data_IF_009714152356
#
_entry.id   IF_009714152356
#
_cell.length_a   1.000
_cell.length_b   1.000
_cell.length_c   1.000
_cell.angle_alpha   90.00
_cell.angle_beta   90.00
_cell.angle_gamma   90.00
#
_symmetry.space_group_name_H-M   'P 1'
#
loop_
_entity.id
_entity.type
_entity.pdbx_description
1 polymer ?
#
# COMPACT_ATOMS: atom_id res chain seq x y z
N UNK A 1 13.37 4.87 -27.93
CA UNK A 1 13.72 4.29 -26.85
C UNK A 1 14.88 3.37 -27.25
N UNK A 2 15.91 3.44 -26.27
CA UNK A 2 16.94 2.30 -26.44
C UNK A 2 16.47 0.98 -26.27
N UNK A 3 17.44 0.19 -27.41
CA UNK A 3 17.01 -1.16 -26.93
C UNK A 3 17.73 -1.75 -25.66
N UNK A 4 16.35 -2.48 -24.84
CA UNK A 4 16.77 -3.55 -23.58
C UNK A 4 18.42 -4.71 -23.78
N UNK A 5 18.81 -3.91 -23.91
CA UNK A 5 20.57 -4.42 -24.13
C UNK A 5 20.61 -6.06 -23.21
N UNK A 6 20.76 -7.11 -24.59
CA UNK A 6 20.74 -8.26 -24.45
C UNK A 6 22.28 -8.85 -24.36
N UNK A 7 22.33 -8.54 -22.70
CA UNK A 7 23.59 -9.81 -21.87
C UNK A 7 23.22 -11.26 -22.20
N UNK A 8 24.27 -11.86 -22.60
CA UNK A 8 23.94 -13.60 -22.85
C UNK A 8 23.42 -14.04 -20.86
N UNK A 9 22.49 -14.98 -21.18
CA UNK A 9 22.67 -15.73 -20.39
C UNK A 9 23.86 -16.04 -19.05
N UNK A 10 24.53 -16.47 -19.54
CA UNK A 10 25.85 -16.94 -18.84
C UNK A 10 26.65 -15.39 -18.17
N UNK A 11 26.80 -14.47 -19.19
CA UNK A 11 26.96 -13.11 -18.75
C UNK A 11 26.16 -12.47 -17.20
N UNK A 12 24.58 -12.46 -17.77
CA UNK A 12 24.03 -12.35 -16.50
C UNK A 12 23.90 -12.61 -15.28
N UNK A 13 24.26 -14.33 -15.34
CA UNK A 13 24.67 -15.23 -14.11
C UNK A 13 26.35 -14.66 -13.48
N UNK A 14 26.85 -14.77 -14.33
CA UNK A 14 28.40 -14.04 -13.63
C UNK A 14 27.83 -12.71 -13.17
N UNK A 15 27.39 -12.15 -13.58
CA UNK A 15 27.28 -10.33 -13.08
C UNK A 15 26.70 -10.93 -11.40
N UNK A 16 25.63 -11.15 -11.91
CA UNK A 16 24.56 -11.56 -10.72
C UNK A 16 25.22 -12.52 -9.35
N UNK A 17 26.20 -13.92 -9.49
CA UNK A 17 27.21 -14.32 -9.01
C UNK A 17 28.31 -13.05 -7.89
N UNK A 18 28.66 -12.53 -9.03
CA UNK A 18 29.34 -11.56 -8.22
C UNK A 18 28.81 -10.44 -7.66
N UNK A 19 27.85 -9.67 -7.64
CA UNK A 19 26.64 -8.83 -7.22
C UNK A 19 26.67 -9.91 -5.87
N UNK A 20 26.09 -11.10 -6.14
CA UNK A 20 25.77 -11.75 -4.08
C UNK A 20 26.66 -11.82 -3.52
N UNK A 21 27.84 -12.13 -3.99
CA UNK A 21 29.54 -12.20 -3.77
C UNK A 21 29.94 -10.83 -2.45
N UNK A 22 29.55 -9.79 -3.70
CA UNK A 22 29.72 -7.97 -2.86
C UNK A 22 28.61 -7.93 -1.77
N UNK A 23 27.65 -8.27 -1.61
CA UNK A 23 26.61 -8.30 -0.23
C UNK A 23 27.51 -8.50 0.98
N UNK A 24 26.83 -7.37 1.86
CA UNK A 24 27.42 -7.43 3.29
C UNK A 24 26.74 -8.94 3.76
N UNK A 25 27.06 -10.04 4.53
CA UNK A 25 27.07 -11.41 5.13
C UNK A 25 25.85 -11.43 5.98
N UNK A 26 25.20 -10.24 6.13
CA UNK A 26 24.23 -9.90 7.17
C UNK A 26 23.24 -9.80 6.27
N UNK A 27 23.07 -9.32 4.87
CA UNK A 27 22.18 -9.70 4.00
C UNK A 27 21.50 -10.65 3.45
N UNK A 28 20.10 -10.95 3.85
CA UNK A 28 19.41 -11.94 3.37
C UNK A 28 18.78 -11.75 1.89
N UNK A 29 18.90 -12.76 1.14
CA UNK A 29 18.79 -12.81 0.03
C UNK A 29 17.61 -14.17 -0.39
N UNK A 30 16.41 -13.61 -0.48
CA UNK A 30 15.51 -13.89 -1.06
C UNK A 30 15.63 -14.74 -2.39
N UNK A 31 15.21 -16.21 -3.27
CA UNK A 31 15.00 -16.88 -4.50
C UNK A 31 13.47 -17.01 -4.45
N UNK A 32 12.98 -16.34 -5.47
CA UNK A 32 11.29 -16.95 -5.57
C UNK A 32 11.34 -17.53 -7.01
N UNK A 33 10.50 -18.43 -6.86
CA UNK A 33 9.69 -19.02 -8.37
C UNK A 33 8.62 -19.75 -8.34
N UNK A 34 7.94 -19.44 -9.29
CA UNK A 34 6.74 -19.70 -9.80
C UNK A 34 6.81 -21.13 -10.76
N UNK A 35 5.90 -22.53 -11.11
CA UNK A 35 5.72 -23.46 -11.33
C UNK A 35 4.35 -23.78 -11.90
N UNK A 36 4.08 -24.44 -13.07
CA UNK A 36 3.26 -24.66 -13.67
C UNK A 36 2.86 -26.11 -14.10
N UNK A 37 1.98 -26.83 -13.17
CA UNK A 37 2.01 -28.59 -13.40
C UNK A 37 1.86 -28.69 -14.75
N UNK A 38 1.67 -29.76 -15.16
CA UNK A 38 1.50 -30.62 -16.68
C UNK A 38 -0.38 -30.76 -16.60
N UNK A 39 -0.94 -30.47 -15.22
CA UNK A 39 -2.35 -30.71 -14.87
C UNK A 39 -3.04 -29.33 -14.68
N UNK A 40 -2.37 -27.56 -14.82
CA UNK A 40 -2.18 -26.82 -14.80
C UNK A 40 -2.18 -26.05 -13.67
N UNK A 41 -1.70 -26.87 -12.12
CA UNK A 41 -1.31 -26.15 -11.01
C UNK A 41 -0.34 -25.66 -10.92
N UNK A 42 -0.64 -24.79 -10.60
CA UNK A 42 0.01 -23.07 -10.41
C UNK A 42 0.92 -23.80 -8.50
N UNK A 43 2.05 -23.46 -8.73
CA UNK A 43 2.93 -23.49 -7.30
C UNK A 43 4.05 -22.61 -7.55
N UNK A 44 4.33 -22.04 -5.96
CA UNK A 44 5.46 -21.20 -5.64
C UNK A 44 6.70 -22.21 -5.01
N UNK A 45 7.38 -21.60 -5.07
CA UNK A 45 8.51 -21.70 -4.19
C UNK A 45 9.75 -20.71 -3.59
N UNK A 46 10.17 -20.60 -1.72
CA UNK A 46 11.40 -19.41 -2.48
C UNK A 46 12.03 -20.41 -1.34
N UNK A 47 13.39 -20.17 -1.44
CA UNK A 47 14.61 -20.00 -0.57
C UNK A 47 15.26 -18.66 -0.08
N UNK A 48 15.65 -18.37 1.26
CA UNK A 48 16.30 -17.50 1.87
C UNK A 48 17.79 -17.70 2.26
N UNK A 49 18.64 -17.06 1.75
CA UNK A 49 20.30 -17.30 1.77
C UNK A 49 20.56 -15.92 2.78
N UNK A 50 21.84 -16.18 3.58
CA UNK A 50 22.56 -15.93 4.21
C UNK A 50 23.61 -15.89 4.12
N UNK A 51 24.22 -14.99 3.76
CA UNK A 51 26.04 -15.09 3.24
C UNK A 51 25.80 -16.27 2.47
N UNK A 52 25.63 -16.62 1.55
CA UNK A 52 25.06 -17.81 0.50
C UNK A 52 24.80 -18.79 0.98
N UNK A 53 24.43 -19.06 2.19
CA UNK A 53 24.29 -20.21 2.99
C UNK A 53 22.71 -20.18 2.89
N UNK A 54 21.58 -21.29 2.53
CA UNK A 54 20.64 -21.51 2.91
C UNK A 54 20.00 -21.83 4.18
N UNK A 55 19.30 -20.61 4.53
CA UNK A 55 18.62 -20.54 6.25
C UNK A 55 17.25 -20.85 6.12
N UNK A 56 17.11 -20.69 5.41
CA UNK A 56 15.28 -21.07 5.25
C UNK A 56 14.20 -21.03 4.41
N UNK A 57 13.11 -21.67 3.79
CA UNK A 57 12.75 -22.65 2.30
C UNK A 57 11.26 -22.64 2.59
N UNK A 58 10.10 -22.14 1.61
CA UNK A 58 8.73 -22.55 1.58
C UNK A 58 8.24 -22.87 0.46
N UNK A 59 6.92 -23.63 0.06
CA UNK A 59 6.42 -23.71 -0.80
C UNK A 59 4.85 -23.61 -0.52
N UNK A 60 3.97 -23.38 -1.84
CA UNK A 60 2.78 -23.72 -1.90
C UNK A 60 1.77 -23.90 -2.67
N UNK A 61 0.69 -24.44 -3.36
CA UNK A 61 -0.21 -24.48 -3.69
C UNK A 61 -1.14 -23.32 -4.46
N UNK A 62 -1.09 -22.77 -5.70
CA UNK A 62 -2.21 -22.10 -5.70
C UNK A 62 -3.84 -22.56 -5.96
N UNK A 63 -4.72 -21.76 -5.99
CA UNK A 63 -6.06 -21.87 -6.82
C UNK A 63 -6.01 -22.02 -7.95
N UNK A 64 -6.82 -22.38 -8.56
CA UNK A 64 -6.63 -22.20 -10.62
C UNK A 64 -5.93 -20.40 -10.61
N UNK A 65 -4.99 -20.78 -11.18
CA UNK A 65 -3.94 -19.46 -11.65
C UNK A 65 -2.85 -19.74 -12.19
N UNK A 66 -2.23 -18.48 -12.92
CA UNK A 66 -1.12 -18.79 -13.64
C UNK A 66 0.30 -18.46 -12.96
N UNK A 67 1.47 -18.64 -13.33
CA UNK A 67 2.71 -18.86 -12.68
C UNK A 67 3.18 -17.67 -12.92
N UNK A 68 2.28 -16.37 -13.62
CA UNK A 68 2.88 -15.42 -12.63
C UNK A 68 2.40 -14.98 -11.78
N UNK A 69 0.79 -15.69 -10.89
CA UNK A 69 0.13 -14.90 -9.70
C UNK A 69 0.93 -15.95 -8.63
N UNK A 70 1.32 -17.12 -9.20
CA UNK A 70 2.58 -18.06 -8.25
C UNK A 70 3.85 -17.45 -8.34
N UNK A 71 4.35 -16.77 -9.18
CA UNK A 71 5.78 -15.52 -8.44
C UNK A 71 5.82 -14.44 -7.39
N UNK A 72 4.07 -14.09 -8.46
CA UNK A 72 4.32 -13.37 -7.08
C UNK A 72 3.61 -13.03 -5.68
N UNK A 73 3.37 -14.49 -5.82
CA UNK A 73 2.70 -14.83 -4.53
C UNK A 73 4.33 -15.72 -3.27
N UNK A 74 4.91 -16.36 -4.77
CA UNK A 74 6.18 -16.83 -3.99
C UNK A 74 7.08 -15.57 -3.37
N UNK A 75 7.28 -14.55 -4.41
CA UNK A 75 8.29 -13.07 -3.89
C UNK A 75 7.67 -12.79 -2.52
N UNK A 76 5.78 -12.50 -2.16
CA UNK A 76 5.31 -12.06 -1.45
C UNK A 76 5.87 -13.01 0.27
N UNK A 77 5.64 -14.26 0.24
CA UNK A 77 5.56 -15.27 1.43
C UNK A 77 7.56 -15.15 1.82
N UNK A 78 8.14 -15.27 0.93
CA UNK A 78 9.45 -15.39 0.51
C UNK A 78 9.51 -13.64 1.62
N UNK A 79 9.46 -12.57 0.90
CA UNK A 79 9.72 -11.50 2.03
C UNK A 79 8.45 -11.66 3.10
N UNK A 80 7.33 -11.89 3.62
CA UNK A 80 7.07 -12.28 5.06
C UNK A 80 8.24 -12.84 6.07
N UNK A 81 8.36 -14.11 5.35
CA UNK A 81 8.64 -15.30 5.90
C UNK A 81 10.82 -14.37 6.02
N UNK A 82 11.27 -13.40 5.20
CA UNK A 82 12.83 -12.66 5.80
C UNK A 82 12.46 -12.05 6.23
N UNK A 83 11.24 -11.24 6.59
CA UNK A 83 11.23 -10.23 7.86
C UNK A 83 10.83 -11.16 8.99
N UNK A 84 10.38 -11.95 8.93
CA UNK A 84 10.76 -12.39 10.28
C UNK A 84 11.74 -12.72 10.69
N UNK A 85 12.68 -13.31 9.90
CA UNK A 85 14.07 -14.32 10.19
C UNK A 85 15.42 -13.04 10.38
N UNK A 86 14.37 -11.81 9.99
CA UNK A 86 15.38 -10.14 10.08
C UNK A 86 15.87 -9.94 11.63
N UNK A 87 17.17 -10.19 12.14
CA UNK A 87 17.31 -9.66 13.73
C UNK A 87 17.70 -8.19 13.61
N UNK A 88 17.90 -7.20 12.43
CA UNK A 88 17.88 -6.05 12.64
C UNK A 88 17.05 -5.05 11.47
N UNK A 89 16.33 -4.17 12.14
CA UNK A 89 15.70 -3.24 11.18
C UNK A 89 16.41 -2.62 10.03
N UNK A 90 18.30 -3.00 10.55
CA UNK A 90 19.12 -2.23 9.69
C UNK A 90 19.40 -3.51 7.90
N UNK A 91 19.26 -4.49 8.84
CA UNK A 91 19.40 -5.92 7.58
C UNK A 91 18.96 -5.69 5.97
N UNK A 92 19.45 -5.73 5.21
CA UNK A 92 18.94 -5.57 3.84
C UNK A 92 18.38 -6.93 3.70
N UNK A 93 17.18 -6.75 2.68
CA UNK A 93 16.71 -7.92 1.72
C UNK A 93 16.03 -7.70 0.36
N UNK A 94 16.99 -8.23 -0.06
CA UNK A 94 17.13 -9.20 -1.69
C UNK A 94 16.22 -10.00 -2.27
N UNK A 95 15.56 -9.07 -3.24
CA UNK A 95 14.27 -10.32 -3.99
C UNK A 95 14.99 -10.50 -5.16
N UNK A 96 14.53 -11.85 -5.74
CA UNK A 96 14.92 -12.67 -6.69
C UNK A 96 14.71 -13.29 -7.26
N UNK A 97 13.65 -13.04 -8.13
CA UNK A 97 12.87 -13.87 -9.47
C UNK A 97 13.40 -13.33 -10.52
N UNK A 98 12.68 -14.87 -11.77
CA UNK A 98 13.10 -14.34 -12.97
C UNK A 98 12.29 -14.23 -14.04
N UNK A 99 11.08 -13.92 -13.78
CA UNK A 99 9.75 -13.24 -14.19
C UNK A 99 10.07 -11.63 -14.27
N UNK A 100 10.78 -11.19 -15.36
CA UNK A 100 10.54 -9.61 -15.24
C UNK A 100 9.24 -9.04 -15.40
N UNK A 101 8.15 -9.06 -15.53
CA UNK A 101 6.52 -8.84 -15.91
C UNK A 101 6.53 -8.65 -14.27
N UNK A 102 6.58 -9.98 -13.24
CA UNK A 102 6.45 -9.85 -12.01
C UNK A 102 6.84 -9.03 -11.16
N UNK A 103 8.19 -8.59 -11.65
CA UNK A 103 9.30 -8.09 -10.94
C UNK A 103 8.92 -6.44 -11.22
N UNK A 104 8.28 -6.27 -12.44
CA UNK A 104 7.99 -5.03 -12.90
C UNK A 104 6.34 -3.90 -12.05
N UNK A 105 5.41 -5.74 -11.49
CA UNK A 105 4.69 -5.26 -11.16
C UNK A 105 4.95 -4.94 -9.57
N UNK A 106 5.91 -5.91 -9.04
CA UNK A 106 6.14 -5.75 -7.45
C UNK A 106 6.67 -4.25 -7.42
N UNK A 107 7.35 -3.97 -8.50
CA UNK A 107 8.22 -1.98 -8.06
C UNK A 107 7.03 -1.05 -8.66
N UNK A 108 6.05 -1.11 -9.63
CA UNK A 108 5.75 -0.37 -10.28
C UNK A 108 4.13 -0.48 -9.87
N UNK A 109 3.34 -0.19 -11.16
CA UNK A 109 1.91 -0.64 -11.24
C UNK A 109 1.19 -1.54 -10.87
N UNK A 110 0.77 -2.28 -9.98
CA UNK A 110 -0.01 -3.38 -9.70
C UNK A 110 -0.60 -3.99 -11.03
N UNK A 111 -0.46 -5.29 -11.22
CA UNK A 111 -1.00 -6.09 -12.36
C UNK A 111 -2.60 -5.95 -12.07
N UNK A 112 -4.08 -6.44 -12.74
CA UNK A 112 -5.44 -6.29 -12.43
C UNK A 112 -5.32 -7.96 -11.83
N UNK A 113 -4.23 -8.78 -12.34
CA UNK A 113 -4.55 -10.07 -11.67
C UNK A 113 -3.64 -10.26 -10.38
N UNK A 114 -4.28 -10.95 -9.45
CA UNK A 114 -3.34 -10.73 -8.10
C UNK A 114 -3.13 -9.73 -7.20
N UNK A 115 -4.03 -8.47 -7.63
CA UNK A 115 -3.69 -7.63 -7.70
C UNK A 115 -3.22 -6.98 -5.70
N UNK A 116 -4.10 -7.82 -5.16
CA UNK A 116 -3.74 -7.79 -3.61
C UNK A 116 -2.19 -8.49 -3.18
N UNK A 117 -1.77 -9.26 -3.76
CA UNK A 117 -0.34 -10.09 -3.58
C UNK A 117 0.37 -9.00 -4.09
N UNK A 118 0.31 -8.19 -5.27
CA UNK A 118 1.43 -6.94 -5.30
C UNK A 118 1.03 -5.94 -4.33
N UNK A 119 -0.26 -5.43 -3.79
CA UNK A 119 -0.29 -4.49 -2.97
C UNK A 119 0.09 -4.32 -2.11
N UNK A 120 -0.43 -6.20 -1.05
CA UNK A 120 0.31 -6.47 0.24
C UNK A 120 1.69 -6.60 0.41
N UNK A 121 2.46 -7.09 -0.94
CA UNK A 121 4.18 -6.39 -1.07
C UNK A 121 4.74 -5.51 -0.97
N UNK A 122 4.12 -4.58 -1.98
CA UNK A 122 4.33 -2.89 -1.98
C UNK A 122 3.74 -2.33 -0.50
N UNK A 123 3.08 -2.80 0.20
CA UNK A 123 2.91 -2.19 1.45
C UNK A 123 3.91 -2.39 2.37
N UNK A 124 4.74 -3.93 2.54
CA UNK A 124 5.51 -4.34 3.31
C UNK A 124 7.20 -3.71 2.74
N UNK A 125 6.92 -3.99 1.67
CA UNK A 125 8.45 -3.53 0.95
C UNK A 125 8.64 -1.69 1.16
N UNK A 126 7.28 -1.02 1.72
CA UNK A 126 7.34 0.23 1.86
C UNK A 126 7.61 0.92 3.20
N UNK A 127 6.56 -0.34 4.05
CA UNK A 127 6.46 0.06 5.26
C UNK A 127 8.22 -0.37 6.27
N UNK A 128 9.20 -1.40 5.09
CA UNK A 128 10.49 -1.66 6.01
C UNK A 128 11.42 -0.69 4.99
N UNK A 129 11.13 -0.33 3.65
CA UNK A 129 12.27 0.74 2.58
C UNK A 129 11.72 2.15 3.18
N UNK A 130 10.72 2.69 3.70
CA UNK A 130 10.13 4.04 3.47
C UNK A 130 11.13 4.19 4.71
N UNK A 131 11.56 3.59 5.73
CA UNK A 131 11.71 3.70 7.28
C UNK A 131 12.61 4.82 7.36
N UNK A 132 13.96 4.79 6.29
CA UNK A 132 14.95 5.70 6.47
C UNK A 132 15.04 7.07 5.65
N UNK A 133 14.52 6.82 4.30
CA UNK A 133 14.04 7.99 3.76
C UNK A 133 13.01 8.78 4.57
N UNK A 134 12.13 8.71 4.53
CA UNK A 134 11.13 8.94 5.77
C UNK A 134 11.47 9.38 7.11
N UNK A 135 12.55 8.66 7.95
CA UNK A 135 12.98 9.59 9.06
C UNK A 135 13.94 10.52 9.03
N UNK A 136 14.30 10.01 7.63
CA UNK A 136 15.37 11.36 7.15
C UNK A 136 14.62 12.69 7.17
N UNK A 137 13.86 12.50 6.54
CA UNK A 137 12.32 13.98 5.91
C UNK A 137 11.68 14.09 6.81
N UNK A 138 11.67 13.46 7.88
CA UNK A 138 10.94 14.24 9.36
C UNK A 138 11.97 14.82 9.96
N UNK A 139 12.92 14.02 9.83
CA UNK A 139 14.06 14.90 10.93
C UNK A 139 14.67 16.01 10.67
N UNK A 140 14.78 15.97 9.06
CA UNK A 140 15.05 17.57 8.14
C UNK A 140 13.79 18.11 8.31
N UNK A 141 12.61 17.93 8.36
CA UNK A 141 11.60 18.86 8.81
C UNK A 141 11.82 19.54 10.23
N UNK A 142 12.48 18.87 10.91
CA UNK A 142 12.99 19.44 12.13
C UNK A 142 13.96 20.68 11.99
N UNK A 143 14.99 20.63 11.19
CA UNK A 143 15.90 21.62 10.24
C UNK A 143 15.36 23.28 10.07
N UNK A 144 16.07 24.17 10.64
CA UNK A 144 15.66 25.60 10.68
C UNK A 144 15.36 25.86 9.00
N UNK A 145 14.55 26.68 8.63
CA UNK A 145 13.86 26.99 7.47
C UNK A 145 15.62 27.49 6.87
N UNK A 146 15.72 27.18 5.45
CA UNK A 146 16.53 27.75 4.57
C UNK A 146 16.33 29.68 4.70
N UNK A 147 17.47 30.25 4.88
CA UNK A 147 17.13 31.45 4.93
C UNK A 147 16.60 32.23 3.88
N UNK A 148 15.76 33.01 3.10
CA UNK A 148 15.66 33.44 2.30
C UNK A 148 14.27 32.55 1.68
N UNK A 149 14.01 31.25 2.13
CA UNK A 149 12.97 30.46 1.57
C UNK A 149 11.65 31.52 1.22
N UNK A 150 11.35 30.85 -0.07
CA UNK A 150 9.86 31.56 -0.48
C UNK A 150 8.84 30.23 -0.57
N UNK A 151 7.55 30.84 -0.22
CA UNK A 151 6.61 29.73 -0.34
C UNK A 151 6.68 29.15 -2.15
N UNK A 152 6.49 27.86 -2.38
CA UNK A 152 6.28 27.16 -3.55
C UNK A 152 4.73 27.47 -3.94
N UNK A 153 4.32 27.48 -5.18
CA UNK A 153 3.29 27.64 -5.55
C UNK A 153 1.92 26.39 -4.74
N UNK A 154 3.10 25.17 -4.90
CA UNK A 154 1.66 24.30 -4.48
C UNK A 154 1.55 24.65 -3.26
N UNK A 155 2.57 24.84 -2.22
CA UNK A 155 2.24 25.05 -0.82
C UNK A 155 0.98 26.48 -1.12
N UNK A 156 1.36 27.48 -1.24
CA UNK A 156 0.30 28.53 -1.89
C UNK A 156 -1.15 28.22 -2.08
N UNK A 157 -0.58 27.31 -2.69
CA UNK A 157 -2.46 26.90 -3.17
C UNK A 157 -2.77 25.27 -2.21
N UNK A 158 -2.31 24.84 -1.85
CA UNK A 158 -2.61 24.11 -0.40
C UNK A 158 -2.83 25.19 0.85
N UNK A 159 -2.36 25.89 0.87
CA UNK A 159 -3.18 27.08 2.22
C UNK A 159 -4.31 27.70 1.74
N UNK A 160 -4.42 28.18 0.59
CA UNK A 160 -5.31 28.85 -0.22
C UNK A 160 -6.68 27.92 -0.08
N UNK A 161 -6.50 26.45 0.09
CA UNK A 161 -7.74 25.27 -0.09
C UNK A 161 -8.31 24.61 1.37
N UNK A 162 -7.16 25.12 2.07
CA UNK A 162 -7.04 25.24 3.75
C UNK A 162 -7.74 25.97 4.53
N UNK A 163 -7.35 26.88 4.40
CA UNK A 163 -7.97 28.65 5.06
C UNK A 163 -9.78 27.99 4.92
N UNK A 164 -10.70 28.30 3.82
CA UNK A 164 -11.80 27.97 3.99
C UNK A 164 -12.71 27.04 4.86
N UNK A 165 -11.46 25.96 5.03
CA UNK A 165 -12.08 24.85 5.72
C UNK A 165 -12.08 25.20 7.22
N UNK A 166 -10.59 25.47 7.35
CA UNK A 166 -10.66 25.96 8.83
C UNK A 166 -11.79 27.08 9.13
N UNK A 167 -12.01 28.37 8.23
CA UNK A 167 -12.79 29.03 8.69
C UNK A 167 -14.41 28.67 9.26
N UNK A 168 -14.03 27.59 8.11
CA UNK A 168 -15.67 27.10 8.34
C UNK A 168 -16.06 26.13 9.62
N UNK A 169 -15.06 25.15 10.02
CA UNK A 169 -14.54 24.81 11.13
C UNK A 169 -14.95 25.72 12.35
N UNK A 170 -14.02 26.75 12.18
CA UNK A 170 -14.09 27.85 13.28
C UNK A 170 -15.25 28.47 13.64
N UNK A 171 -16.33 28.88 12.59
CA UNK A 171 -17.54 29.06 12.50
C UNK A 171 -18.21 28.28 13.08
N UNK A 172 -18.34 27.05 12.81
CA UNK A 172 -18.97 25.78 13.23
C UNK A 172 -19.18 25.82 14.94
N UNK A 173 -17.63 25.77 15.17
CA UNK A 173 -17.44 25.36 16.50
C UNK A 173 -18.65 26.72 17.48
N UNK A 174 -18.56 28.10 16.91
CA UNK A 174 -19.12 28.91 18.11
C UNK A 174 -20.79 29.05 17.40
N UNK A 175 -21.01 28.92 15.59
CA UNK A 175 -22.20 29.22 15.51
C UNK A 175 -22.95 28.19 15.27
N UNK A 176 -22.71 27.03 15.68
CA UNK A 176 -24.05 25.65 15.28
C UNK A 176 -25.03 25.78 16.20
N UNK A 177 -25.78 25.36 15.53
CA UNK A 177 -27.34 25.28 16.09
C UNK A 177 -27.57 24.44 17.31
N UNK A 178 -28.02 24.70 18.44
CA UNK A 178 -27.77 24.12 19.67
C UNK A 178 -28.44 22.60 19.60
N UNK A 179 -29.60 22.10 18.36
CA UNK A 179 -29.65 20.83 18.22
C UNK A 179 -28.79 20.26 17.53
N UNK A 180 -27.70 20.91 17.00
CA UNK A 180 -26.47 20.26 16.41
C UNK A 180 -25.43 19.74 16.94
N UNK A 181 -25.27 20.69 18.22
CA UNK A 181 -24.47 20.38 19.80
C UNK A 181 -24.86 19.42 20.24
N UNK A 182 -25.88 18.66 20.04
CA UNK A 182 -26.52 17.69 21.38
C UNK A 182 -25.89 16.48 20.40
N UNK A 183 -26.41 16.40 19.29
CA UNK A 183 -26.20 15.33 18.42
C UNK A 183 -24.18 15.61 18.20
N UNK A 184 -23.45 16.31 18.22
CA UNK A 184 -21.89 16.01 18.32
C UNK A 184 -21.55 15.92 16.76
N UNK A 185 -22.55 16.82 15.73
CA UNK A 185 -21.71 16.58 14.41
C UNK A 185 -20.84 17.48 14.52
N UNK A 186 -19.66 17.09 13.07
CA UNK A 186 -18.93 17.55 12.76
C UNK A 186 -19.07 18.62 12.19
N UNK A 187 -18.28 19.47 12.01
CA UNK A 187 -18.11 20.33 10.46
C UNK A 187 -17.86 19.47 9.55
N UNK A 188 -18.80 19.27 8.48
CA UNK A 188 -18.39 18.21 7.07
C UNK A 188 -18.65 19.57 6.01
N UNK A 189 -17.41 19.56 5.36
CA UNK A 189 -17.54 20.52 4.00
C UNK A 189 -17.99 19.95 2.94
N UNK A 190 -18.06 18.77 3.10
CA UNK A 190 -18.24 17.23 2.21
C UNK A 190 -20.23 17.26 2.26
N UNK A 191 -20.67 16.54 0.96
CA UNK A 191 -21.49 15.56 1.17
C UNK A 191 -21.42 14.61 1.81
N UNK A 192 -22.26 14.37 3.15
CA UNK A 192 -22.05 13.14 4.12
C UNK A 192 -22.84 12.20 2.98
N UNK A 193 -22.64 10.93 3.69
CA UNK A 193 -23.07 10.15 2.87
C UNK A 193 -24.49 9.27 3.17
N UNK A 194 -25.51 9.99 4.03
CA UNK A 194 -26.72 10.05 3.83
C UNK A 194 -27.36 10.95 2.74
N UNK A 195 -26.44 11.60 2.41
CA UNK A 195 -27.24 12.29 1.30
C UNK A 195 -26.56 12.00 -0.17
N UNK A 196 -25.43 11.07 0.22
CA UNK A 196 -25.55 10.47 -1.36
C UNK A 196 -26.80 9.02 -2.05
N UNK A 197 -27.68 9.02 -1.32
CA UNK A 197 -28.76 8.42 -1.50
C UNK A 197 -29.45 8.65 -2.97
N UNK A 198 -30.05 7.87 -3.47
CA UNK A 198 -31.19 8.83 -4.92
C UNK A 198 -31.95 8.61 -4.37
N UNK A 199 -32.65 10.25 -5.14
CA UNK A 199 -33.49 10.64 -4.32
C UNK A 199 -34.47 10.32 -4.37
N UNK A 200 -34.93 9.14 -5.37
CA UNK A 200 -36.50 8.62 -4.23
C UNK A 200 -36.66 8.16 -2.95
N UNK A 201 -35.35 7.65 -2.72
CA UNK A 201 -35.04 6.98 -1.10
C UNK A 201 -35.10 7.67 -0.33
N UNK A 202 -34.48 9.22 -0.42
CA UNK A 202 -34.24 10.15 0.47
C UNK A 202 -35.80 10.64 0.79
N UNK A 203 -36.78 10.90 -0.43
CA UNK A 203 -38.21 11.06 -0.60
C UNK A 203 -38.93 9.96 0.19
N UNK A 204 -38.51 8.92 0.25
CA UNK A 204 -39.48 7.96 0.73
C UNK A 204 -38.82 8.16 2.66
N UNK A 205 -37.54 8.67 3.00
CA UNK A 205 -36.98 8.60 4.39
C UNK A 205 -37.69 10.02 4.81
N UNK A 206 -37.59 11.35 3.95
CA UNK A 206 -38.18 12.12 4.69
C UNK A 206 -39.80 12.19 4.76
N UNK A 207 -40.35 11.68 4.06
CA UNK A 207 -41.94 11.37 4.05
C UNK A 207 -42.30 10.65 5.19
N UNK A 208 -41.38 9.26 5.62
CA UNK A 208 -42.08 8.67 6.87
C UNK A 208 -41.12 9.45 8.11
N UNK A 209 -40.62 10.70 8.49
CA UNK A 209 -40.17 11.00 9.56
C UNK A 209 -41.06 12.19 9.59
N UNK A 210 -41.70 12.77 8.69
CA UNK A 210 -42.91 13.98 8.55
C UNK A 210 -44.18 13.30 8.82
N UNK A 211 -44.55 12.03 8.83
CA UNK A 211 -45.67 11.48 9.06
C UNK A 211 -46.18 11.65 10.84
N UNK A 212 -47.13 12.46 11.01
CA UNK A 212 -47.62 12.99 12.62
C UNK A 212 -47.76 11.66 12.99
N UNK A 213 -47.35 11.71 14.14
CA UNK A 213 -47.94 10.54 15.55
C UNK A 213 -49.36 10.62 15.60
N UNK A 214 -50.23 10.06 14.80
CA UNK A 214 -51.46 10.31 14.89
C UNK A 214 -52.35 8.30 15.35
N UNK A 215 -51.28 7.97 15.66
CA UNK A 215 -51.88 6.34 15.89
C UNK A 215 -51.34 5.67 16.94
N UNK A 216 -51.65 6.00 18.41
CA UNK A 216 -52.31 5.02 19.23
C UNK A 216 -52.57 5.66 20.69
N UNK A 217 -54.04 5.83 20.87
CA UNK A 217 -54.59 5.48 21.45
C UNK A 217 -56.46 4.85 21.35
N UNK A 218 -56.88 4.31 21.27
CA UNK A 218 -57.97 3.43 21.65
C UNK A 218 -57.92 2.18 21.81
N UNK A 219 -58.29 2.07 23.50
CA UNK A 219 -58.54 0.98 24.35
C UNK A 219 -59.93 0.57 23.80
N UNK A 220 -60.00 -0.73 23.73
CA UNK A 220 -60.99 -1.86 23.30
C UNK A 220 -62.18 -1.33 23.23
#
# INVERSE_FOLDING_TARGET
>A
MPPLQTASKEKSADAFSRWVESLDPLTLVVYSDGSLSAERVASYGFTIHQDNIPIFDGSGRLGPAEVFDAEATGALEGLKAALKLRESASQNIFICLDNLAAATCLRGTPSDSSQDVFLEFQALAASHGATQADKLAKAASSLPEPEGAQPTLAYLRRIARQQPKEAFEAWWSTSAPEQYKRLNLKATTGCPPELSLPRAALHHLLAARSLPVWLTNRPT
#
